data_IF_155040267315
#
_entry.id   IF_155040267315
#
_cell.length_a   1.000
_cell.length_b   1.000
_cell.length_c   1.000
_cell.angle_alpha   90.00
_cell.angle_beta   90.00
_cell.angle_gamma   90.00
#
_symmetry.space_group_name_H-M   'P 1'
#
loop_
_entity.id
_entity.type
_entity.pdbx_description
1 polymer ?
#
# COMPACT_ATOMS: atom_id res chain seq x y z
N UNK A 1 78.21 39.24 -47.24
CA UNK A 1 77.52 40.89 -47.59
C UNK A 1 75.88 40.63 -48.38
N UNK A 2 75.41 41.09 -47.68
CA UNK A 2 73.91 41.17 -48.28
C UNK A 2 72.81 39.85 -47.43
N UNK A 3 71.57 39.72 -47.32
CA UNK A 3 70.60 40.84 -46.42
C UNK A 3 69.69 40.44 -46.03
N UNK A 4 68.93 40.55 -44.96
CA UNK A 4 68.00 39.65 -44.31
C UNK A 4 66.79 40.78 -45.14
N UNK A 5 65.56 40.12 -45.12
CA UNK A 5 64.53 40.30 -45.39
C UNK A 5 63.22 39.09 -44.69
N UNK A 6 62.41 40.12 -43.73
CA UNK A 6 61.26 39.09 -42.77
C UNK A 6 60.06 38.58 -43.37
N UNK A 7 59.87 37.70 -43.78
CA UNK A 7 58.82 37.25 -43.90
C UNK A 7 57.39 38.16 -43.11
N UNK A 8 56.66 38.22 -43.90
CA UNK A 8 55.34 38.93 -43.02
C UNK A 8 54.27 37.92 -42.73
N UNK A 9 54.38 38.02 -40.87
CA UNK A 9 53.05 37.50 -40.19
C UNK A 9 51.67 38.25 -40.78
N UNK A 10 51.09 36.65 -40.84
CA UNK A 10 49.70 36.63 -41.37
C UNK A 10 49.05 36.73 -40.10
N UNK A 11 47.96 37.46 -39.51
CA UNK A 11 47.20 37.92 -38.45
C UNK A 11 45.80 36.88 -39.10
N UNK A 12 45.71 35.86 -38.65
CA UNK A 12 44.19 35.43 -38.96
C UNK A 12 43.58 35.92 -38.21
N UNK A 13 42.59 37.26 -38.37
CA UNK A 13 41.62 37.59 -37.47
C UNK A 13 40.23 36.16 -37.64
N UNK A 14 40.27 35.39 -36.54
CA UNK A 14 39.23 34.84 -36.14
C UNK A 14 37.67 35.47 -35.74
N UNK A 15 36.70 35.46 -36.63
CA UNK A 15 36.11 36.46 -35.88
C UNK A 15 34.96 35.25 -35.18
N UNK A 16 35.32 35.09 -33.38
CA UNK A 16 34.36 34.65 -32.96
C UNK A 16 33.12 35.01 -33.03
N UNK A 17 31.87 34.02 -33.47
CA UNK A 17 30.72 33.98 -33.72
C UNK A 17 29.95 33.24 -32.23
N UNK A 18 29.77 34.36 -31.28
CA UNK A 18 28.93 33.91 -29.77
C UNK A 18 27.98 33.35 -30.14
N UNK A 19 27.54 31.98 -30.21
CA UNK A 19 26.06 31.38 -30.82
C UNK A 19 25.71 31.34 -29.03
N UNK A 20 25.01 32.82 -28.42
CA UNK A 20 24.17 32.55 -27.29
C UNK A 20 22.95 31.51 -27.55
N UNK A 21 23.84 30.44 -27.15
CA UNK A 21 22.03 29.31 -26.62
C UNK A 21 21.69 29.79 -25.97
N UNK A 22 20.62 30.42 -26.31
CA UNK A 22 19.22 30.98 -25.10
C UNK A 22 18.94 29.67 -24.46
N UNK A 23 19.34 28.52 -24.02
CA UNK A 23 19.00 27.41 -23.68
C UNK A 23 17.41 28.15 -22.82
N UNK A 24 15.81 28.01 -23.41
CA UNK A 24 14.78 27.95 -22.87
C UNK A 24 14.59 26.59 -22.23
N UNK A 25 15.67 27.01 -20.75
CA UNK A 25 14.97 25.60 -19.76
C UNK A 25 13.58 25.27 -19.61
N UNK A 26 12.74 24.97 -20.17
CA UNK A 26 11.49 24.53 -20.16
C UNK A 26 11.58 24.41 -18.41
N UNK A 27 10.96 24.49 -17.52
CA UNK A 27 10.45 24.19 -16.59
C UNK A 27 9.65 23.16 -16.53
N UNK A 28 9.72 22.11 -16.34
CA UNK A 28 8.66 21.16 -16.12
C UNK A 28 7.94 21.39 -14.53
N UNK A 29 6.67 22.25 -15.29
CA UNK A 29 6.02 22.66 -14.54
C UNK A 29 4.53 21.35 -14.47
N UNK A 30 5.05 20.77 -13.31
CA UNK A 30 3.66 20.06 -13.22
C UNK A 30 2.58 20.11 -13.70
N UNK A 31 1.59 19.32 -14.47
CA UNK A 31 0.51 19.62 -15.15
C UNK A 31 -0.86 18.74 -14.42
N UNK A 32 -2.18 19.18 -14.41
CA UNK A 32 -3.63 18.99 -13.99
C UNK A 32 -4.04 18.47 -14.84
N UNK A 33 -4.24 16.80 -15.26
CA UNK A 33 -5.35 15.81 -15.96
C UNK A 33 -5.94 15.61 -15.57
N UNK A 34 -7.12 16.00 -16.12
CA UNK A 34 -8.57 15.90 -16.06
C UNK A 34 -8.69 14.59 -16.58
N UNK A 35 -9.56 13.37 -16.02
CA UNK A 35 -10.27 12.77 -16.12
C UNK A 35 -11.66 12.56 -15.92
N UNK A 36 -12.26 12.15 -17.08
CA UNK A 36 -13.88 11.65 -16.84
C UNK A 36 -14.16 11.98 -18.40
N UNK A 37 -15.56 11.32 -18.41
CA UNK A 37 -16.08 11.11 -19.85
C UNK A 37 -16.07 12.38 -21.34
N UNK A 38 -16.27 13.23 -20.35
CA UNK A 38 -16.56 14.58 -20.75
C UNK A 38 -15.32 15.50 -20.75
N UNK A 39 -13.49 14.87 -20.24
CA UNK A 39 -13.20 15.27 -20.03
C UNK A 39 -11.76 14.97 -21.27
N UNK A 40 -10.42 15.78 -20.99
CA UNK A 40 -9.80 16.07 -21.87
C UNK A 40 -8.87 13.98 -21.82
N UNK A 41 -8.92 13.60 -20.70
CA UNK A 41 -8.86 12.13 -21.10
C UNK A 41 -9.91 11.60 -20.19
N UNK A 42 -10.34 10.39 -21.14
CA UNK A 42 -12.33 9.37 -20.81
C UNK A 42 -11.31 9.32 -19.91
N UNK A 43 -10.16 8.31 -19.42
CA UNK A 43 -10.57 7.46 -18.58
C UNK A 43 -8.84 7.26 -17.62
N UNK A 44 -8.59 7.00 -16.56
CA UNK A 44 -7.44 6.71 -15.98
C UNK A 44 -6.64 6.04 -16.39
N UNK A 45 -6.80 5.31 -17.76
CA UNK A 45 -5.87 4.33 -18.00
C UNK A 45 -5.39 5.36 -19.32
N UNK A 46 -6.18 6.22 -19.72
CA UNK A 46 -5.68 6.93 -20.94
C UNK A 46 -4.68 7.88 -20.25
N UNK A 47 -5.16 8.68 -19.12
CA UNK A 47 -3.78 9.82 -18.60
C UNK A 47 -2.96 8.69 -17.64
N UNK A 48 -2.95 8.14 -17.61
CA UNK A 48 -1.51 6.97 -17.17
C UNK A 48 -0.62 6.99 -18.15
N UNK A 49 -1.23 6.79 -19.46
CA UNK A 49 -0.02 6.57 -20.61
C UNK A 49 0.98 8.12 -20.85
N UNK A 50 -0.04 9.05 -20.51
CA UNK A 50 0.81 10.47 -20.60
C UNK A 50 1.86 11.33 -19.46
N UNK A 51 0.97 10.88 -18.51
CA UNK A 51 1.49 11.74 -17.10
C UNK A 51 2.87 11.43 -16.83
N UNK A 52 3.27 13.02 -16.43
CA UNK A 52 4.93 13.11 -16.13
C UNK A 52 5.55 12.86 -14.81
N UNK A 53 6.49 13.27 -14.37
CA UNK A 53 6.61 13.43 -12.68
C UNK A 53 6.23 15.00 -12.23
N UNK A 54 5.80 14.73 -11.44
CA UNK A 54 5.38 16.07 -10.83
C UNK A 54 3.80 15.93 -11.40
N UNK A 55 2.84 15.60 -12.03
CA UNK A 55 1.81 15.54 -12.44
C UNK A 55 0.54 15.16 -11.64
N UNK A 56 -0.68 16.12 -11.62
CA UNK A 56 -1.93 15.93 -10.64
C UNK A 56 -2.80 15.08 -11.54
N UNK A 57 -3.44 14.27 -11.37
CA UNK A 57 -4.41 13.66 -12.02
C UNK A 57 -5.75 13.50 -11.55
N UNK A 58 -6.70 13.98 -11.69
CA UNK A 58 -7.64 14.47 -11.43
C UNK A 58 -8.78 13.83 -11.46
N UNK A 59 -9.73 13.19 -11.03
CA UNK A 59 -10.31 12.14 -11.49
C UNK A 59 -11.98 12.62 -11.21
N UNK A 60 -12.55 12.83 -12.02
CA UNK A 60 -14.38 13.70 -11.96
C UNK A 60 -15.20 11.97 -11.57
N UNK A 61 -15.95 11.95 -10.56
CA UNK A 61 -17.14 11.14 -10.12
C UNK A 61 -17.38 10.44 -11.43
N UNK A 62 -17.35 8.93 -11.20
CA UNK A 62 -18.09 8.24 -12.38
C UNK A 62 -17.59 7.11 -11.59
N UNK A 63 -18.13 5.78 -12.84
CA UNK A 63 -17.90 4.27 -12.69
C UNK A 63 -17.30 3.98 -13.51
N UNK A 64 -16.18 4.16 -13.58
CA UNK A 64 -14.96 3.76 -14.92
C UNK A 64 -14.60 1.95 -14.89
N UNK A 65 -14.86 1.38 -15.83
CA UNK A 65 -14.52 -0.12 -16.53
C UNK A 65 -13.52 0.23 -16.78
N UNK A 66 -11.97 0.74 -16.06
CA UNK A 66 -10.78 1.12 -16.54
C UNK A 66 -10.15 0.24 -15.69
N UNK A 67 -8.60 -0.04 -16.03
CA UNK A 67 -7.45 0.19 -15.48
C UNK A 67 -6.00 0.54 -15.53
N UNK A 68 -5.16 1.24 -14.80
CA UNK A 68 -4.25 1.92 -15.15
C UNK A 68 -3.07 1.14 -14.88
N UNK A 69 -2.04 1.62 -15.13
CA UNK A 69 -0.27 0.97 -14.96
C UNK A 69 0.41 2.56 -15.35
N UNK A 70 0.28 2.97 -14.10
CA UNK A 70 1.04 4.26 -13.46
C UNK A 70 2.28 3.92 -13.23
N UNK A 71 3.31 4.97 -14.49
CA UNK A 71 5.27 4.46 -14.48
C UNK A 71 6.07 5.92 -13.69
N UNK A 72 5.36 6.98 -13.47
CA UNK A 72 5.44 7.97 -13.30
C UNK A 72 5.77 8.60 -11.92
N UNK A 73 6.46 8.81 -11.79
CA UNK A 73 7.05 8.86 -10.19
C UNK A 73 6.16 10.49 -9.94
N UNK A 74 6.35 10.85 -8.04
CA UNK A 74 5.98 12.16 -7.90
C UNK A 74 4.93 12.28 -8.17
N UNK A 75 3.73 11.85 -8.40
CA UNK A 75 2.73 11.78 -8.99
C UNK A 75 1.39 12.03 -8.15
N UNK A 76 -0.17 12.43 -8.04
CA UNK A 76 -0.98 12.72 -6.93
C UNK A 76 -1.91 12.20 -8.01
N UNK A 77 -2.93 10.96 -7.86
CA UNK A 77 -3.78 10.57 -8.48
C UNK A 77 -5.16 10.36 -7.21
N UNK A 78 -6.01 11.53 -7.87
CA UNK A 78 -7.12 12.34 -6.69
C UNK A 78 -8.61 11.98 -7.36
N UNK A 79 -9.41 11.64 -6.65
CA UNK A 79 -10.71 11.91 -6.84
C UNK A 79 -11.13 12.89 -6.78
N UNK A 80 -11.60 14.08 -7.74
CA UNK A 80 -12.56 14.98 -7.30
C UNK A 80 -13.44 15.77 -6.45
N UNK A 81 -14.35 14.55 -5.80
CA UNK A 81 -15.65 13.92 -4.77
C UNK A 81 -15.75 12.73 -4.91
N UNK A 82 -17.05 12.51 -4.35
CA UNK A 82 -17.49 11.00 -3.58
C UNK A 82 -18.01 10.43 -4.84
N UNK A 83 -18.06 8.90 -5.18
CA UNK A 83 -18.11 8.44 -6.61
C UNK A 83 -17.08 8.02 -7.30
N UNK A 84 -16.16 8.58 -7.56
CA UNK A 84 -14.90 7.79 -8.33
C UNK A 84 -14.57 6.37 -7.77
N UNK A 85 -15.09 5.38 -8.94
CA UNK A 85 -15.00 4.16 -8.20
C UNK A 85 -14.95 3.60 -9.96
N UNK A 86 -13.34 2.88 -9.85
CA UNK A 86 -13.27 1.70 -10.80
C UNK A 86 -13.25 0.29 -10.71
N UNK A 87 -13.78 -0.31 -11.65
CA UNK A 87 -14.70 -1.37 -11.01
C UNK A 87 -14.01 -2.77 -12.04
N UNK A 88 -13.99 -3.48 -11.62
CA UNK A 88 -13.58 -5.10 -12.46
C UNK A 88 -12.83 -5.05 -12.85
N UNK A 89 -12.20 -4.10 -13.91
CA UNK A 89 -11.13 -4.74 -15.11
C UNK A 89 -9.77 -4.20 -14.09
N UNK A 90 -9.04 -5.35 -14.54
CA UNK A 90 -7.57 -5.09 -14.15
C UNK A 90 -6.24 -5.35 -15.43
N UNK A 91 -5.26 -4.54 -14.84
CA UNK A 91 -4.13 -4.07 -15.77
C UNK A 91 -3.05 -5.56 -15.85
N UNK A 92 -2.52 -5.97 -16.24
CA UNK A 92 -1.32 -6.97 -16.32
C UNK A 92 -1.55 -8.11 -16.08
N UNK A 93 -2.90 -8.86 -15.45
CA UNK A 93 -3.05 -9.42 -14.71
C UNK A 93 -3.20 -9.28 -13.25
N UNK A 94 -2.87 -8.29 -13.16
CA UNK A 94 -2.50 -7.97 -11.25
C UNK A 94 -3.59 -7.32 -10.58
N UNK A 95 -4.07 -6.15 -11.40
CA UNK A 95 -4.53 -5.23 -10.17
C UNK A 95 -5.36 -4.19 -11.24
N UNK A 96 -6.33 -3.58 -10.67
CA UNK A 96 -6.97 -2.18 -11.28
C UNK A 96 -6.48 -1.29 -11.59
N UNK A 97 -5.13 -0.81 -10.47
CA UNK A 97 -3.85 0.35 -10.39
C UNK A 97 -2.53 -0.51 -10.35
N UNK A 98 -1.98 -0.34 -10.98
CA UNK A 98 -0.83 -1.25 -11.13
C UNK A 98 0.13 0.13 -11.21
N UNK A 99 1.15 0.31 -10.03
CA UNK A 99 1.68 1.45 -9.40
C UNK A 99 3.32 1.48 -9.53
N UNK A 100 3.62 1.47 -10.31
CA UNK A 100 5.08 1.17 -11.19
C UNK A 100 6.08 2.14 -11.03
N UNK A 101 5.88 3.16 -9.37
CA UNK A 101 6.87 4.22 -9.81
C UNK A 101 6.56 4.59 -8.24
N UNK A 102 7.57 5.71 -7.80
CA UNK A 102 7.83 6.08 -6.60
C UNK A 102 7.37 7.19 -6.28
N UNK A 103 6.91 7.67 -5.04
CA UNK A 103 6.10 8.95 -4.52
C UNK A 103 5.32 8.94 -4.98
N UNK A 104 3.85 8.46 -4.83
CA UNK A 104 3.26 8.67 -5.45
C UNK A 104 1.45 8.59 -4.52
N UNK A 105 0.80 9.39 -4.52
CA UNK A 105 -0.33 9.39 -3.81
C UNK A 105 -1.86 9.08 -4.77
N UNK A 106 -2.54 7.93 -4.04
CA UNK A 106 -3.88 7.86 -4.29
C UNK A 106 -4.81 8.53 -3.12
N UNK A 107 -5.92 8.78 -4.09
CA UNK A 107 -6.81 9.68 -2.80
C UNK A 107 -8.22 9.49 -3.28
N UNK A 108 -9.44 9.19 -2.42
CA UNK A 108 -10.48 9.52 -2.40
C UNK A 108 -11.43 8.62 -3.85
N UNK A 109 -10.62 7.48 -3.87
CA UNK A 109 -10.89 6.35 -5.39
C UNK A 109 -11.58 4.95 -4.36
N UNK A 110 -12.69 4.51 -5.07
CA UNK A 110 -13.20 3.14 -4.82
C UNK A 110 -12.83 2.27 -5.68
N UNK A 111 -12.07 1.13 -5.18
CA UNK A 111 -11.50 0.00 -6.31
C UNK A 111 -12.35 -1.09 -5.96
N UNK A 112 -13.32 -1.45 -6.55
CA UNK A 112 -13.80 -2.79 -6.32
C UNK A 112 -14.02 -4.02 -7.67
N UNK A 113 -14.11 -4.99 -7.34
CA UNK A 113 -14.39 -6.50 -7.65
C UNK A 113 -12.99 -6.78 -8.69
N UNK A 114 -11.81 -6.77 -8.28
CA UNK A 114 -10.76 -7.08 -8.86
C UNK A 114 -10.60 -8.23 -8.69
N UNK A 115 -10.65 -8.98 -9.93
CA UNK A 115 -9.92 -10.51 -9.73
C UNK A 115 -9.02 -10.53 -11.09
N UNK A 116 -8.46 -11.92 -10.80
CA UNK A 116 -7.46 -11.97 -11.37
C UNK A 116 -7.23 -13.75 -11.52
N UNK A 117 -7.07 -14.74 -12.69
CA UNK A 117 -6.73 -16.73 -13.02
C UNK A 117 -5.66 -16.46 -11.48
N UNK A 118 -4.80 -16.23 -10.89
CA UNK A 118 -3.58 -16.14 -9.78
C UNK A 118 -4.36 -16.26 -8.35
N UNK A 119 -5.72 -15.30 -8.57
CA UNK A 119 -6.07 -15.26 -7.14
C UNK A 119 -6.21 -14.21 -6.35
N UNK A 120 -5.10 -13.42 -6.73
CA UNK A 120 -4.46 -12.27 -5.77
C UNK A 120 -4.62 -10.70 -6.99
N UNK A 121 -5.84 -10.43 -7.46
CA UNK A 121 -6.57 -9.36 -8.56
C UNK A 121 -6.46 -8.41 -7.48
N UNK A 122 -5.89 -7.71 -7.23
CA UNK A 122 -5.60 -6.33 -6.34
C UNK A 122 -6.75 -5.02 -6.69
N UNK A 123 -6.88 -4.11 -5.84
CA UNK A 123 -7.43 -2.62 -5.82
C UNK A 123 -6.42 -2.35 -6.57
N UNK A 124 -5.45 -2.34 -5.49
CA UNK A 124 -3.81 -1.51 -5.94
C UNK A 124 -2.29 -2.57 -6.14
N UNK A 125 -1.93 -2.95 -6.64
CA UNK A 125 -0.38 -3.37 -6.83
C UNK A 125 0.27 -2.52 -6.97
N UNK A 126 1.08 -2.14 -5.37
CA UNK A 126 2.25 -1.33 -5.74
C UNK A 126 3.77 -1.97 -5.84
N UNK A 127 4.78 -1.46 -6.95
CA UNK A 127 5.79 -1.91 -7.48
C UNK A 127 6.68 -0.75 -6.93
N UNK A 128 6.61 0.34 -6.97
CA UNK A 128 7.30 1.08 -6.60
C UNK A 128 7.12 1.81 -4.65
N UNK A 129 8.61 2.56 -4.47
CA UNK A 129 8.61 3.33 -3.27
C UNK A 129 7.42 3.96 -2.47
N UNK A 130 7.42 3.84 -1.53
CA UNK A 130 6.78 5.22 -0.89
C UNK A 130 5.41 5.69 -1.76
N UNK A 131 4.35 4.94 -1.50
CA UNK A 131 3.28 4.96 -1.83
C UNK A 131 1.88 5.31 -0.80
N UNK A 132 1.47 6.24 -0.83
CA UNK A 132 0.78 7.05 0.01
C UNK A 132 -0.81 6.83 -0.28
N UNK A 133 -2.06 6.29 0.63
CA UNK A 133 -3.35 5.95 -0.07
C UNK A 133 -4.03 6.53 1.02
N UNK A 134 -5.29 7.01 0.69
CA UNK A 134 -5.68 8.15 1.71
C UNK A 134 -6.71 8.49 1.30
N UNK A 135 -8.28 8.30 2.00
CA UNK A 135 -9.59 7.96 1.92
C UNK A 135 -10.29 7.32 0.51
N UNK A 136 -9.33 6.36 0.52
CA UNK A 136 -9.51 5.36 -0.11
C UNK A 136 -10.75 4.01 0.09
N UNK A 137 -11.37 3.21 -1.04
CA UNK A 137 -11.92 2.45 -0.44
C UNK A 137 -11.42 1.24 -1.25
N UNK A 138 -11.81 0.02 -1.08
CA UNK A 138 -11.03 -1.60 -1.27
C UNK A 138 -12.15 -2.33 -1.58
N UNK A 139 -12.95 -2.56 -2.15
CA UNK A 139 -14.29 -3.47 -2.15
C UNK A 139 -14.64 -4.38 -2.73
N UNK A 140 -14.82 -5.63 -2.16
CA UNK A 140 -14.72 -7.31 -3.35
C UNK A 140 -14.02 -7.49 -3.76
N UNK A 141 -12.53 -7.04 -3.35
CA UNK A 141 -11.11 -7.37 -4.66
C UNK A 141 -10.96 -9.11 -3.67
N UNK A 142 -10.32 -9.65 -4.61
CA UNK A 142 -9.36 -10.43 -4.23
C UNK A 142 -8.28 -10.30 -3.16
N UNK A 143 -7.96 -9.21 -3.21
CA UNK A 143 -6.73 -7.99 -2.59
C UNK A 143 -6.97 -6.85 -2.57
N UNK A 144 -7.17 -6.55 -1.50
CA UNK A 144 -7.65 -5.02 -1.50
C UNK A 144 -6.02 -4.46 -1.94
N UNK A 145 -4.81 -4.51 -1.25
CA UNK A 145 -3.81 -4.00 -1.61
C UNK A 145 -2.63 -5.21 -1.53
N UNK A 146 -1.72 -4.95 -2.55
CA UNK A 146 -0.91 -6.36 -2.82
C UNK A 146 0.44 -5.08 -3.16
N UNK A 147 1.59 -5.44 -1.97
CA UNK A 147 2.97 -5.22 -2.44
C UNK A 147 4.10 -5.82 -2.37
N UNK A 148 4.95 -6.53 -3.35
CA UNK A 148 5.82 -7.32 -3.48
C UNK A 148 6.97 -7.06 -2.48
N UNK A 149 8.10 -6.97 -2.61
CA UNK A 149 9.63 -7.10 -2.36
C UNK A 149 10.22 -5.68 -2.42
N UNK A 150 9.76 -4.22 -1.81
CA UNK A 150 10.49 -3.53 -2.71
C UNK A 150 11.28 -2.78 -0.85
N UNK A 151 12.80 -2.94 -1.69
CA UNK A 151 13.52 -2.94 -0.63
C UNK A 151 13.42 -1.27 -0.16
N UNK A 152 14.00 -0.62 1.45
CA UNK A 152 13.30 0.58 1.59
C UNK A 152 12.10 0.84 1.27
N UNK A 153 11.42 1.11 0.96
CA UNK A 153 10.40 0.98 0.42
C UNK A 153 9.36 1.65 1.97
N UNK A 154 8.21 2.22 1.37
CA UNK A 154 7.00 2.43 2.52
C UNK A 154 5.62 2.62 1.81
N UNK A 155 4.79 2.14 2.67
CA UNK A 155 3.30 2.28 2.41
C UNK A 155 2.49 2.75 3.14
N UNK A 156 2.16 3.63 2.95
CA UNK A 156 1.10 4.60 3.89
C UNK A 156 -0.57 4.63 3.66
N UNK A 157 -1.48 4.35 4.56
CA UNK A 157 -2.49 4.26 4.22
C UNK A 157 -3.51 4.88 5.48
N UNK A 158 -4.34 5.85 4.88
CA UNK A 158 -5.06 6.77 6.07
C UNK A 158 -6.08 6.67 5.70
N UNK A 159 -7.20 6.62 6.96
CA UNK A 159 -8.62 7.26 6.91
C UNK A 159 -9.49 6.26 5.52
N UNK A 160 -8.92 4.57 4.99
CA UNK A 160 -9.47 4.23 4.42
C UNK A 160 -10.16 2.64 4.74
N UNK A 161 -10.91 1.81 3.67
CA UNK A 161 -11.65 0.90 4.29
C UNK A 161 -11.55 -0.10 3.02
N UNK A 162 -10.96 -1.15 3.86
CA UNK A 162 -11.23 -2.64 3.24
C UNK A 162 -12.05 -3.27 3.43
N UNK A 163 -13.69 -3.53 2.85
CA UNK A 163 -14.88 -4.63 3.27
C UNK A 163 -14.21 -5.63 2.04
N UNK A 164 -14.48 -6.77 2.60
CA UNK A 164 -15.21 -8.05 1.78
C UNK A 164 -14.29 -8.22 1.04
N UNK A 165 -12.88 -8.19 1.28
CA UNK A 165 -11.51 -8.48 0.26
C UNK A 165 -11.32 -10.12 0.58
N UNK A 166 -10.37 -10.57 -0.30
CA UNK A 166 -10.18 -11.77 0.22
C UNK A 166 -9.89 -13.30 -0.36
N UNK A 167 -9.50 -14.00 -0.83
CA UNK A 167 -10.21 -15.55 -1.11
C UNK A 167 -9.13 -16.69 -1.09
N UNK A 168 -9.02 -17.54 -1.29
CA UNK A 168 -7.98 -18.88 -0.87
C UNK A 168 -8.19 -19.81 -2.20
N UNK A 169 -8.87 -19.32 -2.86
CA UNK A 169 -9.53 -19.90 -4.60
C UNK A 169 -8.09 -20.38 -5.20
N UNK A 170 -7.16 -19.98 -5.24
CA UNK A 170 -5.89 -20.36 -5.84
C UNK A 170 -4.96 -21.26 -5.20
N UNK A 171 -3.67 -22.02 -5.84
CA UNK A 171 -2.85 -22.61 -4.95
C UNK A 171 -1.77 -21.79 -4.68
N UNK A 172 -1.61 -20.89 -5.39
CA UNK A 172 -0.48 -19.71 -4.86
C UNK A 172 -0.62 -19.36 -3.42
N UNK A 173 -1.83 -19.55 -3.11
CA UNK A 173 -1.71 -18.66 -1.51
C UNK A 173 -3.35 -17.94 -1.22
N UNK A 174 -3.69 -17.32 -0.43
CA UNK A 174 -4.81 -16.74 -0.06
C UNK A 174 -4.25 -14.67 -0.60
N UNK A 175 -5.34 -14.32 -0.94
CA UNK A 175 -5.22 -13.12 -1.06
C UNK A 175 -6.17 -12.24 0.22
N UNK A 176 -5.72 -11.04 0.62
CA UNK A 176 -5.76 -10.30 1.99
C UNK A 176 -6.35 -8.98 1.72
N UNK A 177 -6.61 -8.64 2.67
CA UNK A 177 -7.48 -6.96 2.77
C UNK A 177 -6.14 -5.70 2.35
N UNK A 178 -4.69 -6.11 3.40
CA UNK A 178 -3.37 -5.58 2.68
C UNK A 178 -2.67 -6.46 2.80
N UNK A 179 -2.16 -6.56 1.56
CA UNK A 179 -0.40 -7.97 1.77
C UNK A 179 0.66 -7.00 1.79
N UNK A 180 1.71 -6.66 2.34
CA UNK A 180 3.12 -6.47 1.75
C UNK A 180 4.12 -7.03 1.92
N UNK A 181 4.82 -7.26 1.17
CA UNK A 181 6.60 -8.12 0.89
C UNK A 181 7.16 -7.46 1.82
N UNK A 182 8.69 -7.78 1.66
CA UNK A 182 9.54 -7.27 2.28
C UNK A 182 9.39 -5.74 1.91
N UNK A 183 9.37 -4.79 2.70
CA UNK A 183 9.39 -3.64 2.85
C UNK A 183 10.25 -2.46 3.70
N UNK A 184 10.39 -1.35 4.05
CA UNK A 184 10.84 -0.68 5.40
C UNK A 184 9.54 -0.64 6.35
N UNK A 185 8.38 -0.01 5.48
CA UNK A 185 7.68 0.45 6.52
C UNK A 185 5.87 0.37 6.02
N UNK A 186 4.98 -0.47 6.80
CA UNK A 186 4.00 -0.15 6.68
C UNK A 186 3.21 0.34 7.51
N UNK A 187 2.80 1.56 7.24
CA UNK A 187 1.94 2.52 8.35
C UNK A 187 0.32 2.30 8.09
N UNK A 188 -0.42 1.79 8.72
CA UNK A 188 -1.57 2.26 8.78
C UNK A 188 -2.91 2.69 10.00
N UNK A 189 -3.12 4.21 9.36
CA UNK A 189 -3.77 4.54 10.77
C UNK A 189 -5.15 5.15 10.28
N UNK A 190 -6.44 5.12 11.64
CA UNK A 190 -7.54 5.84 11.50
C UNK A 190 -8.29 4.66 10.45
N UNK A 191 -7.96 3.82 9.59
CA UNK A 191 -8.55 2.91 8.82
C UNK A 191 -9.49 1.81 9.36
N UNK A 192 -10.30 1.29 8.58
CA UNK A 192 -11.45 0.09 8.52
C UNK A 192 -11.01 -1.16 7.56
N UNK A 193 -11.05 -2.06 8.10
CA UNK A 193 -11.16 -3.49 7.84
C UNK A 193 -12.73 -4.40 8.56
N UNK A 194 -12.81 -4.89 7.75
CA UNK A 194 -14.21 -5.28 7.78
C UNK A 194 -14.79 -6.70 6.70
N UNK A 195 -15.21 -7.79 7.55
CA UNK A 195 -15.68 -8.96 6.78
C UNK A 195 -15.03 -9.72 5.84
N UNK A 196 -13.62 -9.21 6.12
CA UNK A 196 -12.87 -10.32 5.06
C UNK A 196 -13.11 -11.51 4.97
N UNK A 197 -12.74 -12.23 3.77
CA UNK A 197 -13.15 -13.25 3.51
C UNK A 197 -11.89 -14.03 3.27
N UNK A 198 -11.45 -15.07 3.93
CA UNK A 198 -10.45 -15.92 4.29
C UNK A 198 -8.99 -15.33 4.32
N UNK A 199 -8.01 -15.68 4.15
CA UNK A 199 -7.27 -15.05 4.10
C UNK A 199 -6.49 -14.08 5.60
N UNK A 200 -6.49 -12.98 5.54
CA UNK A 200 -6.06 -11.76 6.45
C UNK A 200 -6.37 -10.49 6.37
N UNK A 201 -6.98 -9.78 7.33
CA UNK A 201 -7.32 -8.49 7.87
C UNK A 201 -5.98 -7.46 6.65
N UNK A 202 -4.99 -7.73 7.42
CA UNK A 202 -3.41 -7.05 7.41
C UNK A 202 -2.29 -8.36 7.10
N UNK A 203 -1.98 -8.89 6.29
CA UNK A 203 -0.35 -9.70 6.12
C UNK A 203 0.92 -8.40 6.06
N UNK A 204 1.73 -8.57 6.89
CA UNK A 204 2.91 -7.79 6.70
C UNK A 204 4.62 -8.17 6.85
N UNK A 205 5.21 -8.31 6.05
CA UNK A 205 6.64 -8.63 5.88
C UNK A 205 7.74 -7.08 6.22
N UNK A 206 6.76 -6.24 6.69
CA UNK A 206 7.96 -5.25 6.48
C UNK A 206 8.55 -5.10 7.64
N UNK A 207 9.78 -4.35 7.75
CA UNK A 207 10.62 -4.17 8.22
C UNK A 207 10.39 -3.76 9.65
N UNK A 208 9.55 -2.71 9.60
CA UNK A 208 8.64 -2.10 11.13
C UNK A 208 6.99 -2.05 10.25
N UNK A 209 5.65 -2.11 11.03
CA UNK A 209 4.80 -2.25 10.98
C UNK A 209 3.82 -1.63 11.96
N UNK A 210 2.66 -0.19 11.94
CA UNK A 210 2.38 0.74 12.59
C UNK A 210 1.37 0.66 12.26
N UNK A 211 0.11 0.24 13.30
CA UNK A 211 -0.99 0.33 13.51
C UNK A 211 -1.57 0.87 14.50
N UNK A 212 -2.57 2.47 13.85
CA UNK A 212 -2.87 3.37 15.16
C UNK A 212 -4.29 3.33 14.70
N UNK A 213 -5.06 3.70 15.89
CA UNK A 213 -6.14 4.25 15.14
C UNK A 213 -7.60 2.89 14.47
N UNK A 214 -7.27 2.00 14.10
CA UNK A 214 -7.56 1.79 12.99
C UNK A 214 -8.90 0.35 13.59
N UNK A 215 -10.02 0.02 12.55
CA UNK A 215 -10.95 -0.91 13.38
C UNK A 215 -10.89 -2.38 12.45
N UNK A 216 -10.68 -3.23 13.11
CA UNK A 216 -10.09 -4.15 12.27
C UNK A 216 -10.97 -5.51 12.59
N UNK A 217 -12.15 -5.75 12.26
CA UNK A 217 -12.91 -6.73 12.25
C UNK A 217 -13.73 -7.38 11.63
N UNK A 218 -13.36 -9.23 11.81
CA UNK A 218 -14.47 -9.75 11.48
C UNK A 218 -16.38 -9.53 10.89
N UNK A 219 -16.56 -9.00 12.17
CA UNK A 219 -18.36 -9.11 12.08
C UNK A 219 -19.01 -10.49 11.73
N UNK A 220 -20.30 -10.28 11.67
CA UNK A 220 -20.69 -11.94 11.85
C UNK A 220 -20.43 -12.72 10.10
N UNK A 221 -20.01 -12.59 9.11
CA UNK A 221 -19.89 -13.04 8.10
C UNK A 221 -18.49 -12.89 7.75
N UNK A 222 -17.11 -12.41 8.34
CA UNK A 222 -16.02 -12.35 7.85
C UNK A 222 -15.39 -13.70 8.36
N UNK A 223 -14.98 -13.92 7.49
CA UNK A 223 -14.00 -15.63 7.63
C UNK A 223 -12.42 -15.09 7.89
N UNK A 224 -11.90 -14.08 8.13
CA UNK A 224 -10.33 -14.07 8.12
C UNK A 224 -9.93 -15.28 8.90
N UNK A 225 -8.40 -15.34 8.56
CA UNK A 225 -7.82 -16.07 9.30
C UNK A 225 -7.22 -15.71 10.84
N UNK A 226 -6.32 -14.76 10.13
CA UNK A 226 -5.55 -13.78 11.29
C UNK A 226 -6.36 -11.91 11.05
N UNK A 227 -6.75 -11.90 11.84
CA UNK A 227 -6.56 -9.80 12.38
C UNK A 227 -5.23 -9.37 11.83
N UNK A 228 -4.09 -9.67 11.81
CA UNK A 228 -3.09 -9.26 11.80
C UNK A 228 -1.83 -10.41 11.95
N UNK A 229 -1.27 -10.72 10.59
CA UNK A 229 0.19 -11.21 10.52
C UNK A 229 1.08 -10.45 10.26
N UNK A 230 2.28 -10.85 11.43
CA UNK A 230 3.58 -10.22 11.02
C UNK A 230 4.39 -11.82 10.56
N UNK A 231 4.17 -12.83 9.69
CA UNK A 231 4.94 -13.82 9.03
C UNK A 231 6.57 -13.96 9.46
N UNK A 232 7.06 -12.46 8.98
CA UNK A 232 8.56 -12.72 9.32
C UNK A 232 9.12 -11.60 10.22
N UNK A 233 8.43 -11.76 11.61
CA UNK A 233 8.71 -10.70 12.55
C UNK A 233 8.84 -9.33 11.97
N UNK A 234 9.98 -8.22 12.57
CA UNK A 234 10.00 -7.26 12.26
C UNK A 234 9.34 -6.09 13.86
N UNK A 235 9.51 -4.54 13.53
CA UNK A 235 8.96 -3.98 14.61
C UNK A 235 7.46 -4.00 14.47
N UNK A 236 6.78 -4.07 15.35
CA UNK A 236 5.28 -4.35 15.20
C UNK A 236 4.91 -2.90 16.73
N UNK A 237 3.94 -2.12 16.10
CA UNK A 237 3.82 -0.80 17.12
C UNK A 237 2.10 -0.84 16.54
N UNK A 238 1.05 -1.61 17.90
CA UNK A 238 -0.46 -1.18 17.56
C UNK A 238 -0.78 -0.65 18.75
N UNK A 239 -1.68 0.40 18.14
CA UNK A 239 -1.94 1.38 19.23
C UNK A 239 -3.64 1.66 19.07
N UNK A 240 -4.40 1.77 20.42
CA UNK A 240 -5.45 2.30 19.96
C UNK A 240 -6.50 2.02 19.36
N UNK A 241 -6.19 0.25 18.94
CA UNK A 241 -7.25 0.02 17.65
C UNK A 241 -8.39 -0.93 18.42
N UNK A 242 -9.51 -0.79 17.45
CA UNK A 242 -10.68 -1.70 17.60
C UNK A 242 -10.33 -3.18 16.76
N UNK A 243 -10.29 -3.91 17.12
CA UNK A 243 -10.48 -5.52 17.06
C UNK A 243 -11.34 -6.38 17.29
N UNK A 244 -11.97 -7.22 16.62
CA UNK A 244 -12.66 -8.41 16.80
C UNK A 244 -12.25 -9.65 15.60
N UNK A 245 -12.50 -10.55 17.01
CA UNK A 245 -12.26 -11.97 15.75
C UNK A 245 -13.71 -12.58 16.14
N UNK A 246 -14.01 -13.07 14.80
CA UNK A 246 -15.60 -13.30 13.96
C UNK A 246 -15.55 -14.76 14.58
N UNK A 247 -17.48 -15.31 14.97
CA UNK A 247 -17.80 -16.35 14.71
C UNK A 247 -16.97 -17.26 14.07
N UNK A 248 -16.64 -16.79 12.65
CA UNK A 248 -17.02 -17.80 11.51
C UNK A 248 -15.29 -17.41 11.02
N UNK A 249 -14.40 -17.07 11.89
CA UNK A 249 -13.03 -16.90 11.01
C UNK A 249 -12.27 -18.74 11.02
N UNK A 250 -11.58 -18.33 9.48
CA UNK A 250 -11.28 -20.28 9.21
C UNK A 250 -9.73 -19.91 10.74
N UNK A 251 -9.57 -19.56 11.04
CA UNK A 251 -8.31 -19.88 12.05
C UNK A 251 -9.24 -19.45 13.07
N UNK A 252 -9.73 -20.11 14.03
CA UNK A 252 -10.43 -19.20 15.16
C UNK A 252 -8.95 -19.29 16.23
N UNK A 253 -8.04 -19.65 16.00
CA UNK A 253 -7.15 -20.08 17.31
C UNK A 253 -6.57 -18.87 17.52
N UNK A 254 -5.79 -17.56 17.06
CA UNK A 254 -5.31 -16.55 17.11
C UNK A 254 -5.49 -15.17 16.42
N UNK A 255 -5.50 -14.10 16.98
CA UNK A 255 -6.29 -13.09 16.45
C UNK A 255 -5.40 -12.10 16.07
N UNK A 256 -3.55 -12.22 16.48
CA UNK A 256 -2.16 -11.42 16.26
C UNK A 256 -1.33 -12.67 16.26
N UNK A 257 -0.72 -12.63 15.10
CA UNK A 257 0.23 -13.68 15.19
C UNK A 257 1.57 -13.20 14.59
N UNK A 258 2.71 -13.54 15.07
CA UNK A 258 4.02 -12.67 14.80
C UNK A 258 4.70 -14.33 14.48
N UNK A 259 5.53 -13.96 13.63
CA UNK A 259 6.32 -14.97 12.90
C UNK A 259 5.83 -16.33 12.79
N UNK A 260 5.72 -16.75 12.66
CA UNK A 260 4.82 -18.51 11.69
C UNK A 260 5.71 -18.97 10.98
N UNK A 261 6.17 -17.98 9.80
CA UNK A 261 6.92 -18.72 8.72
C UNK A 261 8.60 -18.54 8.97
N UNK A 262 8.66 -18.14 10.29
CA UNK A 262 10.49 -18.16 10.71
C UNK A 262 11.29 -17.14 9.65
N UNK A 263 12.78 -17.33 9.58
CA UNK A 263 13.65 -16.33 8.89
C UNK A 263 13.12 -14.66 9.15
N UNK A 264 12.96 -14.84 10.81
CA UNK A 264 13.54 -13.29 11.30
C UNK A 264 13.62 -11.77 11.33
N UNK A 265 12.93 -10.98 10.54
CA UNK A 265 13.88 -9.80 10.43
C UNK A 265 14.06 -9.00 12.01
N UNK A 266 15.16 -8.03 11.91
CA UNK A 266 15.33 -7.27 12.81
C UNK A 266 14.41 -6.68 13.80
N UNK A 267 14.05 -7.53 14.75
CA UNK A 267 12.86 -6.97 15.36
C UNK A 267 13.09 -6.15 16.60
N UNK A 268 13.41 -4.68 16.97
CA UNK A 268 13.59 -4.07 17.76
C UNK A 268 12.55 -3.97 19.32
N UNK A 269 11.20 -4.10 18.19
CA UNK A 269 10.27 -3.86 19.34
C UNK A 269 8.92 -4.21 18.67
N UNK A 270 8.27 -5.01 20.02
CA UNK A 270 7.06 -5.18 19.72
C UNK A 270 5.98 -4.47 21.09
N UNK A 271 5.19 -3.83 20.46
CA UNK A 271 4.12 -2.88 21.50
C UNK A 271 2.98 -3.24 21.05
N UNK A 272 2.01 -3.41 21.55
CA UNK A 272 0.41 -3.45 21.61
C UNK A 272 -0.09 -2.79 22.54
N UNK A 273 -0.41 -1.77 22.41
CA UNK A 273 -0.93 -0.98 23.24
C UNK A 273 -2.03 -0.21 23.40
N UNK A 274 -3.24 0.19 24.50
CA UNK A 274 -4.64 0.21 24.22
C UNK A 274 -5.42 -0.04 23.61
N UNK A 275 -5.41 -1.31 23.12
CA UNK A 275 -6.28 -1.51 22.10
C UNK A 275 -7.47 -2.71 22.55
N UNK A 276 -8.56 -2.38 22.36
CA UNK A 276 -9.72 -3.17 22.62
C UNK A 276 -9.88 -4.17 21.73
N UNK A 277 -10.11 -5.63 22.08
CA UNK A 277 -9.74 -6.75 21.46
C UNK A 277 -11.31 -7.38 22.15
N UNK A 278 -12.44 -7.72 21.15
CA UNK A 278 -13.55 -8.30 21.40
C UNK A 278 -13.49 -10.04 20.53
N UNK A 279 -13.57 -10.65 21.36
CA UNK A 279 -13.76 -12.44 20.66
C UNK A 279 -15.44 -12.79 20.76
N UNK A 280 -15.87 -12.54 19.23
CA UNK A 280 -16.86 -13.00 19.40
C UNK A 280 -17.29 -14.47 18.53
N UNK A 281 -15.86 -15.25 18.80
CA UNK A 281 -16.09 -16.84 17.94
C UNK A 281 -15.60 -17.75 19.54
N UNK A 282 -14.86 -18.93 18.85
CA UNK A 282 -14.37 -19.90 19.93
C UNK A 282 -13.53 -19.47 20.59
N UNK A 283 -13.02 -19.58 21.33
CA UNK A 283 -11.53 -19.64 22.26
C UNK A 283 -10.51 -19.10 21.21
N UNK A 284 -9.56 -18.02 22.10
CA UNK A 284 -8.88 -17.72 20.88
C UNK A 284 -7.68 -17.28 22.17
N UNK A 285 -6.22 -16.99 21.10
CA UNK A 285 -5.60 -16.13 21.51
C UNK A 285 -5.25 -14.72 20.96
N UNK A 286 -5.41 -13.69 21.96
CA UNK A 286 -5.29 -12.33 21.60
C UNK A 286 -4.02 -11.94 20.70
N UNK A 287 -2.94 -12.11 21.13
CA UNK A 287 -1.51 -12.47 20.84
C UNK A 287 -0.58 -13.52 20.93
N UNK A 288 -0.06 -14.59 19.76
CA UNK A 288 1.09 -15.54 19.50
C UNK A 288 1.88 -15.29 19.25
N UNK A 289 2.73 -15.43 19.90
CA UNK A 289 4.17 -14.52 19.71
C UNK A 289 5.49 -15.31 19.72
N UNK A 290 5.62 -16.21 18.08
CA UNK A 290 6.80 -16.99 18.21
C UNK A 290 8.20 -16.43 17.71
N UNK A 291 8.47 -15.11 18.20
CA UNK A 291 9.24 -14.37 17.41
C UNK A 291 10.50 -14.41 19.33
N UNK A 292 11.54 -14.29 18.68
CA UNK A 292 12.60 -14.41 19.77
C UNK A 292 12.71 -13.07 20.51
N UNK A 293 11.84 -11.81 20.10
CA UNK A 293 11.59 -10.96 20.99
C UNK A 293 10.25 -10.43 21.37
N UNK A 294 9.91 -10.28 22.69
CA UNK A 294 9.38 -10.36 23.69
C UNK A 294 8.33 -9.57 23.27
N UNK A 295 7.05 -9.75 23.47
CA UNK A 295 5.74 -9.18 22.76
C UNK A 295 5.37 -7.89 24.34
N UNK A 296 5.01 -7.03 24.32
CA UNK A 296 4.45 -6.02 25.17
C UNK A 296 3.37 -5.72 24.72
N UNK A 297 2.44 -6.08 25.88
CA UNK A 297 1.20 -5.82 25.44
C UNK A 297 0.76 -5.17 26.70
N UNK A 298 0.11 -3.77 26.77
CA UNK A 298 -0.08 -2.66 27.47
C UNK A 298 -1.24 -2.02 28.07
N UNK A 299 -2.09 -1.93 28.98
CA UNK A 299 -3.52 -1.55 28.77
C UNK A 299 -4.38 -1.74 27.99
N UNK A 300 -4.42 -3.04 27.35
CA UNK A 300 -5.09 -3.67 26.25
C UNK A 300 -6.54 -4.15 27.18
N UNK A 301 -7.84 -3.85 26.77
CA UNK A 301 -8.63 -4.54 27.10
C UNK A 301 -9.40 -5.42 26.44
N UNK A 302 -9.50 -6.94 26.71
CA UNK A 302 -10.17 -8.14 25.98
C UNK A 302 -11.85 -8.34 26.52
N UNK A 303 -12.48 -8.43 25.41
CA UNK A 303 -14.05 -8.63 25.64
C UNK A 303 -14.41 -10.12 24.92
N UNK A 304 -15.57 -10.12 25.38
CA UNK A 304 -16.23 -11.62 24.60
C UNK A 304 -15.97 -13.03 25.16
N UNK A 305 -16.08 -13.99 24.52
CA UNK A 305 -15.51 -15.04 24.70
C UNK A 305 -14.28 -15.66 25.46
N UNK A 306 -13.81 -16.40 25.52
CA UNK A 306 -12.54 -16.50 26.32
C UNK A 306 -11.02 -16.30 25.58
N UNK A 307 -10.49 -15.93 26.05
CA UNK A 307 -9.10 -15.22 25.26
C UNK A 307 -8.09 -15.42 26.08
N UNK A 308 -6.97 -16.15 25.54
CA UNK A 308 -5.67 -16.19 26.29
C UNK A 308 -5.05 -14.73 25.82
N UNK A 309 -4.27 -13.91 26.40
CA UNK A 309 -3.98 -12.49 26.31
C UNK A 309 -2.41 -12.83 25.44
N UNK A 310 -1.80 -13.46 25.94
CA UNK A 310 -0.46 -13.92 25.28
C UNK A 310 -0.15 -15.12 25.34
N UNK A 311 0.26 -15.78 24.03
CA UNK A 311 1.59 -17.26 24.00
C UNK A 311 2.65 -16.57 23.55
N UNK A 312 3.82 -17.51 24.30
CA UNK A 312 5.14 -17.14 23.89
C UNK A 312 5.79 -15.91 24.54
N UNK A 313 6.64 -15.64 24.07
CA UNK A 313 8.16 -14.46 25.15
C UNK A 313 7.10 -12.80 24.84
N UNK A 314 6.87 -12.38 26.15
CA UNK A 314 6.70 -11.38 26.39
C UNK A 314 6.36 -10.83 28.00
N UNK A 315 4.93 -10.11 27.97
CA UNK A 315 4.22 -9.79 29.48
C UNK A 315 2.90 -8.96 28.82
N UNK A 316 2.21 -9.14 29.78
CA UNK A 316 0.99 -8.20 29.96
C UNK A 316 0.64 -7.29 31.13
N UNK A 317 0.61 -6.01 30.40
CA UNK A 317 0.23 -5.24 31.77
C UNK A 317 -1.07 -4.44 31.60
#
# INVERSE_FOLDING_TARGET
>A
MRNTIPKPRCFLTITAVALIFFGLGATLQAATLRVGPDRTYATPGAAARVAKPGDTIKIAPGIYQDCAVWRSNDITIEGTGPGVVLSGKTCQGKAIFVINANHVTVRGITFRNAHVPDGNGAGIRAGGRNLYVVDDQFLDNQEGILAGAIPGGSLVIEHSRFIHNGTCSSKLGCAHGVYVGHIAVLKITDSVFFDTQVGHDIKSRALKTVLIGNRIEDGPHGTASYEVDIPNGGTLIMRDNIIEKGPNSDNHGTAIMLGEAGRWQPTQKILIEGNTFTNNGPPTVFVRNLTPTPARLIGNTLKGNTTTPLTGKGSVQ
#
